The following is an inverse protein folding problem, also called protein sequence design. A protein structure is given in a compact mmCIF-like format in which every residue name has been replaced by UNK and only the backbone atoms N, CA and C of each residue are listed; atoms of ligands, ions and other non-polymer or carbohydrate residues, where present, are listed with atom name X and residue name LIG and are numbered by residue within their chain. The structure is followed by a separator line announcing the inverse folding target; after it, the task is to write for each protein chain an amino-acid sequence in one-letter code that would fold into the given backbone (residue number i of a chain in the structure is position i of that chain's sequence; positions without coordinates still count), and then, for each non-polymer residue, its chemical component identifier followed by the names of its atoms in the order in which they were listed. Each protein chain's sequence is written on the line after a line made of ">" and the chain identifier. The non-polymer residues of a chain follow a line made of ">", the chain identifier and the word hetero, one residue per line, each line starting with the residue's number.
data_IF_324656288014
#
_entry.id   IF_324656288014
#
_cell.length_a   1.000
_cell.length_b   1.000
_cell.length_c   1.000
_cell.angle_alpha   90.00
_cell.angle_beta   90.00
_cell.angle_gamma   90.00
#
_symmetry.space_group_name_H-M   'P 1'
#
loop_
_entity.id
_entity.type
_entity.pdbx_description
1 polymer ?
#
# COMPACT_ATOMS: atom_id res chain seq x y z
N UNK A 1 -15.07 2.58 6.08
CA UNK A 1 -14.01 2.72 7.08
C UNK A 1 -12.92 3.70 6.86
N UNK A 2 -13.54 4.46 6.37
CA UNK A 2 -13.21 6.14 6.41
C UNK A 2 -13.54 6.79 8.15
N UNK A 3 -14.22 6.06 9.22
CA UNK A 3 -14.38 6.77 10.24
C UNK A 3 -13.23 6.51 11.38
N UNK A 4 -12.35 5.64 11.11
CA UNK A 4 -11.16 5.24 11.96
C UNK A 4 -10.19 6.06 12.01
N UNK A 5 -10.20 7.36 11.44
CA UNK A 5 -8.84 7.87 10.89
C UNK A 5 -8.94 8.92 11.59
N UNK A 6 -8.13 9.55 12.56
CA UNK A 6 -7.99 10.92 13.26
C UNK A 6 -8.24 11.86 12.77
N UNK A 7 -9.03 13.05 12.88
CA UNK A 7 -9.27 13.99 12.17
C UNK A 7 -8.05 14.82 12.32
N UNK A 8 -6.97 14.81 13.19
CA UNK A 8 -5.86 15.61 13.09
C UNK A 8 -4.30 14.65 12.41
N UNK A 9 -5.12 13.91 11.55
CA UNK A 9 -3.93 13.07 10.35
C UNK A 9 -4.64 13.78 8.91
N UNK A 10 -3.66 14.54 8.55
CA UNK A 10 -3.76 14.77 7.05
C UNK A 10 -3.94 13.60 6.45
N UNK A 11 -4.52 13.23 5.23
CA UNK A 11 -4.88 12.84 4.45
C UNK A 11 -4.67 12.65 2.71
N UNK A 12 -3.62 12.30 2.21
CA UNK A 12 -3.82 12.51 0.82
C UNK A 12 -4.47 10.89 0.02
N UNK A 13 -5.68 11.51 -0.54
CA UNK A 13 -6.70 10.20 -1.55
C UNK A 13 -5.86 10.16 -3.17
N UNK A 14 -6.18 9.54 -3.65
CA UNK A 14 -5.48 9.13 -4.92
C UNK A 14 -4.02 9.28 -5.24
N UNK A 15 -2.97 8.97 -4.35
CA UNK A 15 -2.03 9.55 -4.19
C UNK A 15 -0.85 8.53 -4.65
N UNK A 16 0.34 9.10 -5.45
CA UNK A 16 1.11 7.86 -5.21
C UNK A 16 2.62 8.45 -5.49
N UNK A 17 2.91 7.63 -3.95
CA UNK A 17 4.30 8.02 -3.58
C UNK A 17 5.49 7.45 -4.99
N UNK A 18 6.66 8.41 -5.32
CA UNK A 18 7.11 8.65 -6.74
C UNK A 18 8.48 8.42 -6.10
N UNK A 19 9.29 8.80 -4.77
CA UNK A 19 10.46 8.35 -4.73
C UNK A 19 10.52 8.88 -2.80
N UNK A 20 11.41 8.38 -2.33
CA UNK A 20 12.15 8.08 -1.21
C UNK A 20 13.70 8.46 -1.03
N UNK A 21 14.09 9.12 -0.16
CA UNK A 21 15.82 9.02 0.44
C UNK A 21 15.58 9.40 1.88
N UNK A 22 16.42 9.12 2.66
CA UNK A 22 17.29 9.05 4.07
C UNK A 22 18.29 10.40 3.96
N UNK A 23 18.10 11.66 4.33
CA UNK A 23 19.04 12.87 4.70
C UNK A 23 18.84 13.51 5.80
N UNK A 24 19.70 13.95 6.79
CA UNK A 24 19.70 15.13 7.67
C UNK A 24 18.98 14.19 8.78
N UNK A 25 19.29 12.82 9.04
CA UNK A 25 18.40 11.78 9.80
C UNK A 25 16.66 12.32 9.55
N UNK A 26 16.25 12.29 8.47
CA UNK A 26 15.14 12.72 7.93
C UNK A 26 14.54 11.88 6.62
N UNK A 27 13.57 11.38 6.57
CA UNK A 27 12.92 10.62 5.01
C UNK A 27 12.29 12.07 4.62
N UNK A 28 12.46 11.52 3.14
CA UNK A 28 12.02 12.69 2.55
C UNK A 28 10.87 12.08 1.09
N UNK A 29 10.24 12.26 0.94
CA UNK A 29 9.01 11.86 0.25
C UNK A 29 8.45 12.88 -0.90
N UNK A 30 8.66 12.31 -2.23
CA UNK A 30 7.83 13.05 -3.55
C UNK A 30 6.83 12.10 -3.80
N UNK A 31 5.92 12.56 -3.76
CA UNK A 31 4.17 11.96 -4.12
C UNK A 31 3.36 12.76 -5.13
N UNK A 32 2.85 12.36 -5.78
CA UNK A 32 1.93 13.04 -6.79
C UNK A 32 0.31 12.91 -5.54
N UNK A 33 -0.16 14.17 -5.67
CA UNK A 33 -1.45 14.47 -5.41
C UNK A 33 -2.09 15.28 -5.82
N UNK A 34 -3.99 14.96 -6.17
CA UNK A 34 -4.55 16.12 -6.43
C UNK A 34 -3.91 16.76 -8.19
N UNK A 35 -2.87 15.63 -9.11
CA UNK A 35 -2.32 15.87 -9.85
C UNK A 35 -1.10 16.85 -10.38
N UNK A 36 -0.86 17.57 -8.70
CA UNK A 36 0.61 17.90 -8.54
C UNK A 36 1.31 17.53 -7.37
N UNK A 37 2.92 17.53 -7.97
CA UNK A 37 3.97 16.80 -7.25
C UNK A 37 4.11 17.83 -5.74
N UNK A 38 3.99 16.89 -4.67
CA UNK A 38 4.32 17.08 -2.85
C UNK A 38 5.27 16.48 -2.61
N UNK A 39 6.21 17.62 -2.08
CA UNK A 39 7.61 17.33 -1.15
C UNK A 39 7.11 17.36 0.00
N UNK A 40 6.90 15.87 1.23
CA UNK A 40 7.40 16.13 2.45
C UNK A 40 8.24 15.57 3.04
N UNK A 41 8.51 16.25 4.44
CA UNK A 41 9.82 15.28 4.76
C UNK A 41 9.07 14.68 6.28
N UNK A 42 10.13 13.40 6.80
CA UNK A 42 9.67 13.03 7.88
C UNK A 42 10.10 13.03 8.91
N UNK A 43 10.46 12.33 10.70
CA UNK A 43 11.40 11.51 11.53
C UNK A 43 11.01 10.27 10.94
N UNK A 44 9.96 9.87 10.68
CA UNK A 44 9.57 7.91 10.67
C UNK A 44 9.04 7.91 9.24
N UNK A 45 9.17 6.60 9.02
CA UNK A 45 8.42 6.47 7.23
C UNK A 45 7.81 4.84 7.16
N UNK A 46 6.83 4.71 7.43
CA UNK A 46 6.03 3.50 7.08
C UNK A 46 5.35 3.12 6.17
N UNK A 47 5.95 1.41 5.63
CA UNK A 47 5.58 1.00 4.03
C UNK A 47 4.21 0.54 4.46
N UNK A 48 3.08 1.07 4.01
CA UNK A 48 2.05 0.78 4.19
C UNK A 48 1.57 0.46 2.20
N UNK A 49 2.48 0.52 1.79
CA UNK A 49 2.42 0.59 0.34
C UNK A 49 2.15 -0.58 -0.83
N UNK A 50 1.76 -1.50 -0.28
CA UNK A 50 1.30 -3.30 -0.26
C UNK A 50 2.78 -3.91 -1.35
N UNK A 51 2.20 -4.75 -2.36
CA UNK A 51 2.80 -5.24 -2.74
C UNK A 51 4.00 -4.69 -3.92
N UNK A 52 3.49 -3.48 -4.24
CA UNK A 52 4.63 -2.63 -5.09
C UNK A 52 5.44 -1.54 -4.18
N UNK A 53 5.54 -2.21 -2.57
CA UNK A 53 5.80 -1.46 -1.99
C UNK A 53 7.51 -0.49 -2.54
N UNK A 54 7.60 0.74 -2.67
CA UNK A 54 8.74 1.33 -2.82
C UNK A 54 9.16 1.51 -1.56
N UNK A 55 8.88 1.44 -0.22
CA UNK A 55 9.53 1.41 0.73
C UNK A 55 10.58 0.25 1.18
N UNK A 56 9.71 -0.82 0.63
CA UNK A 56 10.78 -2.37 0.89
C UNK A 56 11.52 -2.10 0.02
N UNK A 57 11.27 -1.35 -1.54
CA UNK A 57 12.47 -1.55 -2.20
C UNK A 57 13.80 -0.77 -2.33
N UNK A 58 13.58 0.02 -1.61
CA UNK A 58 14.35 1.34 -1.01
C UNK A 58 15.35 0.56 -0.31
N UNK A 59 14.62 -0.13 0.82
CA UNK A 59 15.13 -0.34 2.35
C UNK A 59 16.36 -1.87 2.12
N UNK A 60 15.85 -2.79 0.83
CA UNK A 60 16.06 -3.63 0.64
C UNK A 60 16.32 -4.17 -0.33
N UNK A 61 17.24 -3.40 -1.77
CA UNK A 61 17.48 -3.04 -3.14
C UNK A 61 17.65 -4.77 -3.72
N UNK A 62 18.48 -5.53 -2.89
CA UNK A 62 18.89 -6.91 -3.67
C UNK A 62 17.90 -8.03 -3.21
N UNK A 63 16.92 -7.78 -2.41
CA UNK A 63 15.94 -8.75 -1.15
C UNK A 63 15.10 -9.16 -3.04
N UNK A 64 15.03 -10.26 -3.17
CA UNK A 64 14.07 -11.17 -4.06
C UNK A 64 12.93 -11.76 -2.82
N UNK A 65 11.76 -11.63 -3.35
CA UNK A 65 11.10 -11.98 -2.31
C UNK A 65 10.40 -12.76 -3.25
N UNK A 66 9.92 -13.92 -2.52
CA UNK A 66 9.52 -15.17 -3.05
C UNK A 66 7.75 -14.82 -3.84
N UNK A 67 7.39 -15.39 -5.13
CA UNK A 67 6.67 -15.56 -5.56
C UNK A 67 5.56 -16.51 -5.93
N UNK A 68 4.44 -15.96 -5.25
CA UNK A 68 3.27 -16.90 -5.53
C UNK A 68 2.33 -16.21 -6.08
N UNK A 69 1.36 -17.48 -7.18
CA UNK A 69 0.26 -17.13 -8.05
C UNK A 69 -0.88 -17.83 -7.24
N UNK A 70 -1.97 -16.89 -6.74
CA UNK A 70 -3.21 -17.47 -6.03
C UNK A 70 -4.04 -17.07 -6.98
N UNK A 71 -5.06 -17.97 -7.61
CA UNK A 71 -6.36 -18.05 -8.38
C UNK A 71 -7.26 -17.46 -7.53
N UNK A 72 -8.36 -16.49 -7.82
CA UNK A 72 -9.53 -16.27 -6.95
C UNK A 72 -10.75 -15.65 -7.54
N UNK A 73 -12.13 -16.46 -7.76
CA UNK A 73 -13.00 -16.03 -8.23
C UNK A 73 -13.87 -15.47 -7.00
N UNK A 74 -14.57 -14.85 -7.77
CA UNK A 74 -16.00 -14.55 -6.47
C UNK A 74 -17.04 -14.63 -7.80
N UNK A 75 -17.65 -15.57 -6.28
CA UNK A 75 -18.86 -16.17 -7.20
C UNK A 75 -20.65 -15.49 -6.48
N UNK A 76 -21.53 -15.37 -7.28
CA UNK A 76 -22.94 -14.68 -6.33
C UNK A 76 -23.08 -16.12 -5.85
N UNK A 77 -23.42 -16.02 -4.70
CA UNK A 77 -24.45 -16.80 -4.05
C UNK A 77 -25.76 -17.43 -4.97
N UNK A 78 -26.07 -18.57 -4.80
CA UNK A 78 -27.64 -19.35 -5.51
C UNK A 78 -28.66 -19.66 -5.04
N UNK A 79 -27.76 -19.96 -3.93
CA UNK A 79 -28.26 -20.86 -3.06
C UNK A 79 -28.75 -20.46 -1.66
N UNK A 80 -29.97 -21.28 -0.99
CA UNK A 80 -29.67 -20.92 0.03
C UNK A 80 -29.22 -21.61 1.76
N UNK A 81 -28.13 -22.76 0.95
CA UNK A 81 -27.61 -23.28 2.08
C UNK A 81 -25.97 -23.35 1.60
N UNK A 82 -25.36 -22.87 3.40
CA UNK A 82 -24.52 -22.37 3.31
C UNK A 82 -22.94 -23.01 2.87
N UNK A 83 -22.88 -24.17 2.26
CA UNK A 83 -21.84 -24.74 2.09
C UNK A 83 -21.61 -25.38 0.53
N UNK A 84 -20.68 -24.57 -0.13
CA UNK A 84 -20.30 -25.31 -1.69
C UNK A 84 -18.72 -25.74 -1.28
N UNK A 85 -19.35 -27.45 -1.38
CA UNK A 85 -17.70 -28.01 -1.35
C UNK A 85 -16.92 -27.63 -2.52
N UNK A 86 -15.58 -27.61 -2.43
CA UNK A 86 -14.82 -27.31 -3.66
C UNK A 86 -14.67 -28.49 -4.14
N UNK A 87 -15.04 -29.41 -4.81
CA UNK A 87 -14.25 -30.77 -5.73
C UNK A 87 -13.33 -30.27 -6.63
N UNK A 88 -12.34 -30.75 -6.23
CA UNK A 88 -11.00 -30.23 -7.75
C UNK A 88 -11.12 -31.66 -8.21
#
# INVERSE_FOLDING_TARGET
>A
MKSLIPTSVEVYHDSLCRKIWREDDKWHVIFRADGWEQHITARYLVGADGANSMVRRHLYPDHQIRKYVAIQQWFAEKHPVPFLLLHL
#
